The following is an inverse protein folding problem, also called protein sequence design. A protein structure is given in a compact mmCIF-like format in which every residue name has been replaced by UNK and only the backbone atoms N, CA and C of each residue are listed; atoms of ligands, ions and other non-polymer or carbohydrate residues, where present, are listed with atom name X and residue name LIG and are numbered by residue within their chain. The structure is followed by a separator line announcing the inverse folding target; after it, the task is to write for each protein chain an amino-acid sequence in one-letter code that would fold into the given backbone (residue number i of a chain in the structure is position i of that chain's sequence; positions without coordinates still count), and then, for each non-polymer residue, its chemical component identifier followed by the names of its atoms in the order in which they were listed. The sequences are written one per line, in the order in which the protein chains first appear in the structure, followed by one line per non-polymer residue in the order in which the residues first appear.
data_IF_002756070034
#
_entry.id   IF_002756070034
#
_cell.length_a   1.000
_cell.length_b   1.000
_cell.length_c   1.000
_cell.angle_alpha   90.00
_cell.angle_beta   90.00
_cell.angle_gamma   90.00
#
_symmetry.space_group_name_H-M   'P 1'
#
loop_
_entity.id
_entity.type
_entity.pdbx_description
1 polymer ?
#
# COMPACT_ATOMS: atom_id res chain seq x y z
N UNK A 1 -36.44 -43.27 -46.52
CA UNK A 1 -36.56 -43.56 -45.57
C UNK A 1 -34.78 -43.27 -44.93
N UNK A 2 -35.32 -41.69 -44.32
CA UNK A 2 -34.28 -40.75 -44.21
C UNK A 2 -34.00 -40.93 -42.87
N UNK A 3 -32.61 -42.00 -42.10
CA UNK A 3 -32.00 -41.76 -40.68
C UNK A 3 -31.86 -39.80 -40.74
N UNK A 4 -32.53 -39.36 -39.94
CA UNK A 4 -31.94 -38.21 -38.86
C UNK A 4 -31.27 -38.46 -38.07
N UNK A 5 -29.98 -38.45 -38.10
CA UNK A 5 -28.63 -38.38 -37.12
C UNK A 5 -28.86 -37.04 -36.30
N UNK A 6 -29.48 -37.37 -35.47
CA UNK A 6 -29.80 -36.07 -34.11
C UNK A 6 -27.93 -36.13 -33.65
N UNK A 7 -27.15 -35.18 -33.79
CA UNK A 7 -26.05 -35.04 -33.55
C UNK A 7 -25.95 -33.70 -32.43
N UNK A 8 -26.15 -34.48 -31.19
CA UNK A 8 -26.29 -34.02 -29.84
C UNK A 8 -25.01 -33.65 -29.45
N UNK A 9 -24.44 -32.51 -29.28
CA UNK A 9 -23.43 -31.93 -29.28
C UNK A 9 -23.06 -32.46 -27.47
N UNK A 10 -21.75 -32.94 -27.68
CA UNK A 10 -21.94 -33.44 -26.36
C UNK A 10 -21.06 -32.07 -26.02
N UNK A 11 -21.69 -31.86 -24.41
CA UNK A 11 -20.76 -30.84 -23.60
C UNK A 11 -19.44 -31.18 -23.06
N UNK A 12 -18.12 -31.23 -23.66
CA UNK A 12 -17.08 -31.56 -23.80
C UNK A 12 -16.45 -30.47 -22.60
N UNK A 13 -15.84 -31.85 -21.61
CA UNK A 13 -14.99 -30.68 -20.61
C UNK A 13 -15.57 -29.98 -19.40
N UNK A 14 -16.65 -29.96 -19.09
CA UNK A 14 -17.32 -29.43 -17.71
C UNK A 14 -17.48 -30.25 -17.13
N UNK A 15 -17.27 -29.65 -15.64
CA UNK A 15 -17.56 -30.47 -14.12
C UNK A 15 -18.88 -31.14 -14.11
N UNK A 16 -19.43 -32.17 -13.19
CA UNK A 16 -20.97 -32.15 -12.99
C UNK A 16 -20.88 -30.31 -11.89
N UNK A 17 -21.69 -29.80 -12.09
CA UNK A 17 -22.52 -29.03 -11.45
C UNK A 17 -23.55 -29.40 -10.45
N UNK A 18 -23.97 -28.89 -9.62
CA UNK A 18 -24.68 -29.29 -8.08
C UNK A 18 -26.25 -29.83 -8.74
N UNK A 19 -26.71 -29.27 -10.09
CA UNK A 19 -27.93 -29.61 -10.67
C UNK A 19 -27.72 -30.92 -11.10
N UNK A 20 -26.82 -31.32 -11.93
CA UNK A 20 -26.70 -32.03 -12.63
C UNK A 20 -26.30 -33.37 -11.79
N UNK A 21 -26.00 -33.20 -10.61
CA UNK A 21 -25.42 -34.30 -9.39
C UNK A 21 -27.18 -34.86 -8.96
N UNK A 22 -28.20 -33.70 -8.04
CA UNK A 22 -29.35 -34.13 -8.05
C UNK A 22 -30.07 -34.67 -8.97
N UNK A 23 -30.03 -34.14 -10.42
CA UNK A 23 -30.64 -35.29 -11.63
C UNK A 23 -30.28 -36.58 -11.53
N UNK A 24 -28.95 -36.17 -11.71
CA UNK A 24 -28.56 -37.95 -11.73
C UNK A 24 -29.12 -38.64 -10.59
N UNK A 25 -28.85 -38.32 -9.62
CA UNK A 25 -29.30 -38.68 -8.32
C UNK A 25 -30.73 -39.58 -8.18
N UNK A 26 -31.88 -38.33 -8.74
CA UNK A 26 -33.04 -38.49 -9.55
C UNK A 26 -33.47 -39.72 -10.25
N UNK A 27 -32.44 -39.85 -11.47
CA UNK A 27 -32.62 -40.95 -12.48
C UNK A 27 -32.54 -42.08 -12.29
N UNK A 28 -30.84 -41.97 -11.51
CA UNK A 28 -30.90 -43.34 -10.50
C UNK A 28 -31.27 -44.32 -9.68
N UNK A 29 -32.32 -43.42 -8.57
CA UNK A 29 -33.22 -44.01 -8.01
C UNK A 29 -34.59 -44.43 -8.73
N UNK A 30 -35.15 -43.64 -9.59
CA UNK A 30 -36.27 -43.99 -10.34
C UNK A 30 -35.85 -45.46 -11.67
N UNK A 31 -34.77 -45.00 -12.15
CA UNK A 31 -34.68 -46.01 -13.30
C UNK A 31 -33.94 -47.63 -12.98
N UNK A 32 -33.15 -47.56 -11.95
CA UNK A 32 -32.12 -48.44 -10.85
C UNK A 32 -32.27 -48.74 -9.69
N UNK A 33 -33.60 -49.26 -9.29
CA UNK A 33 -34.07 -48.96 -8.31
C UNK A 33 -33.37 -50.30 -7.12
N UNK A 34 -33.38 -50.39 -5.76
CA UNK A 34 -32.58 -51.29 -5.11
C UNK A 34 -32.21 -52.27 -5.44
N UNK A 35 -29.91 -52.63 -5.82
CA UNK A 35 -29.33 -53.72 -6.29
C UNK A 35 -29.54 -53.84 -7.49
N UNK A 36 -30.03 -53.02 -8.67
CA UNK A 36 -30.00 -53.06 -10.00
C UNK A 36 -28.53 -51.84 -9.97
N UNK A 37 -27.78 -52.73 -11.45
CA UNK A 37 -26.59 -51.88 -11.75
C UNK A 37 -27.49 -50.79 -12.78
N UNK A 38 -26.71 -49.43 -12.51
CA UNK A 38 -27.04 -48.56 -13.30
C UNK A 38 -26.29 -48.61 -14.56
N UNK A 39 -26.87 -48.11 -15.66
CA UNK A 39 -26.90 -48.44 -17.03
C UNK A 39 -26.27 -47.01 -17.50
N UNK A 40 -24.66 -46.72 -17.26
CA UNK A 40 -24.01 -44.93 -17.46
C UNK A 40 -24.56 -44.55 -18.95
N UNK A 41 -24.65 -45.74 -19.79
CA UNK A 41 -24.49 -45.02 -21.14
C UNK A 41 -26.22 -44.68 -21.63
N UNK A 42 -27.18 -45.00 -20.91
CA UNK A 42 -29.23 -44.46 -20.68
C UNK A 42 -28.63 -43.18 -20.05
N UNK A 43 -28.23 -43.13 -18.69
CA UNK A 43 -27.69 -42.12 -18.10
C UNK A 43 -27.20 -41.34 -18.69
N UNK A 44 -25.83 -41.54 -19.17
CA UNK A 44 -25.19 -40.40 -20.11
C UNK A 44 -26.45 -39.78 -21.22
N UNK A 45 -26.82 -40.61 -21.98
CA UNK A 45 -27.93 -39.97 -23.12
C UNK A 45 -29.27 -39.05 -22.14
N UNK A 46 -29.96 -39.14 -21.01
CA UNK A 46 -30.59 -38.17 -20.44
C UNK A 46 -29.57 -37.52 -19.74
N UNK A 47 -28.34 -37.37 -19.43
CA UNK A 47 -27.94 -35.81 -18.88
C UNK A 47 -26.82 -35.21 -19.67
N UNK A 48 -26.78 -35.31 -21.42
CA UNK A 48 -25.94 -35.18 -22.23
C UNK A 48 -24.41 -34.96 -21.86
N UNK A 49 -24.04 -36.74 -20.70
CA UNK A 49 -22.76 -36.22 -20.81
C UNK A 49 -22.23 -37.58 -21.37
N UNK A 50 -21.12 -37.86 -21.73
CA UNK A 50 -20.10 -39.02 -21.42
C UNK A 50 -20.48 -39.85 -20.79
N UNK A 51 -20.91 -41.49 -21.15
CA UNK A 51 -21.11 -42.37 -20.11
C UNK A 51 -19.86 -42.98 -18.90
N UNK A 52 -18.77 -42.48 -19.61
CA UNK A 52 -17.77 -42.94 -18.39
C UNK A 52 -17.44 -41.55 -17.55
N UNK A 53 -18.17 -40.31 -17.90
CA UNK A 53 -18.16 -39.12 -17.12
C UNK A 53 -19.24 -39.32 -16.13
N UNK A 54 -20.47 -39.87 -16.06
CA UNK A 54 -21.46 -40.18 -15.53
C UNK A 54 -21.02 -41.40 -14.89
N UNK A 55 -20.20 -42.45 -14.90
CA UNK A 55 -19.68 -43.80 -14.13
C UNK A 55 -18.46 -42.84 -13.45
N UNK A 56 -17.92 -42.42 -13.71
CA UNK A 56 -16.93 -42.11 -12.54
C UNK A 56 -17.55 -40.80 -11.68
N UNK A 57 -18.50 -39.92 -11.97
CA UNK A 57 -19.37 -39.39 -11.02
C UNK A 57 -20.22 -40.44 -10.25
N UNK A 58 -21.02 -41.24 -10.77
CA UNK A 58 -21.65 -42.47 -9.92
C UNK A 58 -20.44 -42.61 -8.69
N UNK A 59 -19.29 -43.35 -9.07
CA UNK A 59 -18.59 -43.81 -8.24
C UNK A 59 -18.07 -42.74 -6.99
N UNK A 60 -17.84 -41.26 -7.19
CA UNK A 60 -17.30 -40.39 -6.75
C UNK A 60 -18.80 -40.27 -5.08
N UNK A 61 -19.81 -39.92 -5.93
CA UNK A 61 -21.09 -40.04 -4.73
C UNK A 61 -21.47 -41.42 -4.38
N UNK A 62 -20.87 -42.84 -4.84
CA UNK A 62 -21.60 -44.02 -4.04
C UNK A 62 -21.41 -44.01 -2.93
N UNK A 63 -22.81 -44.39 -2.13
CA UNK A 63 -22.65 -44.76 -1.00
C UNK A 63 -23.65 -46.09 -0.89
N UNK A 64 -23.43 -46.91 0.36
CA UNK A 64 -23.60 -48.25 0.64
C UNK A 64 -25.12 -48.31 1.22
N UNK A 65 -25.79 -49.08 1.13
CA UNK A 65 -26.84 -48.63 1.86
C UNK A 65 -27.80 -50.26 2.06
N UNK A 66 -28.12 -50.43 3.21
CA UNK A 66 -29.03 -51.82 3.43
C UNK A 66 -30.72 -51.95 3.15
N UNK A 67 -31.33 -52.68 3.10
CA UNK A 67 -32.32 -53.18 2.74
C UNK A 67 -33.53 -53.87 4.08
N UNK A 68 -34.05 -53.83 4.46
CA UNK A 68 -34.90 -54.61 5.33
C UNK A 68 -34.32 -55.38 5.78
N UNK A 69 -33.95 -56.21 4.70
CA UNK A 69 -33.32 -58.04 5.22
C UNK A 69 -32.11 -57.63 4.72
N UNK A 70 -31.60 -56.79 5.10
CA UNK A 70 -29.68 -56.40 5.18
C UNK A 70 -28.80 -56.74 4.41
N UNK A 71 -29.49 -56.59 3.16
CA UNK A 71 -28.74 -57.40 1.85
C UNK A 71 -28.46 -55.39 1.35
N UNK A 72 -27.10 -55.29 1.45
CA UNK A 72 -26.28 -54.28 0.80
C UNK A 72 -26.54 -54.01 -0.14
N UNK A 73 -26.25 -52.73 -1.03
CA UNK A 73 -27.06 -52.10 -2.47
C UNK A 73 -26.00 -51.11 -2.52
N UNK A 74 -25.51 -50.65 -3.58
CA UNK A 74 -25.10 -49.56 -4.16
C UNK A 74 -26.42 -48.45 -4.53
N UNK A 75 -25.94 -47.31 -3.71
CA UNK A 75 -26.73 -45.42 -4.21
C UNK A 75 -26.10 -44.83 -4.22
N UNK A 76 -26.01 -43.61 -5.01
CA UNK A 76 -25.74 -42.21 -5.21
C UNK A 76 -25.97 -41.42 -4.40
N UNK A 77 -25.22 -40.83 -4.00
CA UNK A 77 -25.52 -39.26 -3.05
C UNK A 77 -25.08 -37.91 -3.91
N UNK A 78 -25.86 -37.38 -4.30
CA UNK A 78 -25.54 -35.78 -4.50
C UNK A 78 -24.81 -35.20 -3.38
N UNK A 79 -24.91 -35.18 -2.91
CA UNK A 79 -24.76 -34.67 -1.65
C UNK A 79 -23.20 -34.51 -1.37
N UNK A 80 -22.79 -35.92 -1.14
CA UNK A 80 -21.77 -37.09 -1.28
C UNK A 80 -20.26 -36.97 -2.25
N UNK A 81 -21.22 -36.86 -3.51
CA UNK A 81 -20.14 -36.34 -4.76
C UNK A 81 -20.09 -34.76 -5.16
N UNK A 82 -21.31 -33.91 -4.35
CA UNK A 82 -20.68 -32.67 -3.98
C UNK A 82 -19.60 -32.25 -3.26
N UNK A 83 -19.98 -32.86 -1.69
CA UNK A 83 -18.70 -32.92 -1.01
C UNK A 83 -17.09 -33.48 -1.10
N UNK A 84 -16.96 -34.21 -1.89
CA UNK A 84 -15.96 -35.06 -2.48
C UNK A 84 -15.55 -34.24 -3.93
N UNK A 85 -16.59 -33.13 -4.76
CA UNK A 85 -15.80 -32.15 -5.63
C UNK A 85 -15.76 -31.28 -5.08
N UNK A 86 -16.18 -30.80 -4.08
CA UNK A 86 -15.55 -29.63 -3.22
C UNK A 86 -14.25 -29.42 -2.36
N UNK A 87 -13.96 -30.80 -1.59
CA UNK A 87 -12.69 -31.30 -0.99
C UNK A 87 -11.79 -31.34 -1.65
N UNK A 88 -11.67 -32.35 -3.07
CA UNK A 88 -10.71 -31.92 -4.22
C UNK A 88 -10.63 -30.95 -5.09
N UNK A 89 -11.58 -29.92 -5.36
CA UNK A 89 -11.46 -28.40 -5.76
C UNK A 89 -10.40 -27.38 -4.80
N UNK A 90 -10.81 -27.84 -3.25
CA UNK A 90 -9.29 -27.24 -2.55
C UNK A 90 -7.88 -27.66 -2.31
N UNK A 91 -7.80 -29.09 -3.19
CA UNK A 91 -6.43 -29.34 -3.36
C UNK A 91 -6.56 -28.74 -4.94
N UNK A 92 -6.65 -27.92 -5.69
CA UNK A 92 -6.20 -27.88 -7.25
C UNK A 92 -5.87 -26.34 -7.02
N UNK A 93 -4.69 -26.48 -8.36
CA UNK A 93 -4.24 -25.39 -8.15
C UNK A 93 -2.48 -25.24 -7.31
N UNK A 94 -1.67 -24.27 -8.00
CA UNK A 94 -0.45 -23.71 -7.03
C UNK A 94 -0.62 -23.96 -6.19
N UNK A 95 0.23 -24.63 -4.93
CA UNK A 95 0.35 -24.11 -3.29
C UNK A 95 0.75 -22.67 -3.01
N UNK A 96 -0.23 -22.59 -2.42
CA UNK A 96 0.07 -20.60 -2.17
C UNK A 96 1.28 -20.86 -1.42
N UNK A 97 2.27 -19.71 -2.20
CA UNK A 97 3.66 -19.24 -2.17
C UNK A 97 3.83 -18.68 -0.61
N UNK A 98 2.56 -17.89 -0.24
CA UNK A 98 2.52 -16.79 0.56
C UNK A 98 2.53 -17.89 2.25
N UNK A 99 3.47 -17.92 2.48
CA UNK A 99 3.55 -18.66 4.22
C UNK A 99 2.96 -18.36 5.14
N UNK A 100 2.35 -18.83 6.50
CA UNK A 100 2.06 -18.21 7.20
C UNK A 100 2.65 -17.56 8.30
N UNK A 101 4.62 -17.72 7.78
CA UNK A 101 5.71 -17.23 8.45
C UNK A 101 5.65 -15.58 7.84
N UNK A 102 5.87 -15.55 6.60
CA UNK A 102 5.84 -14.58 5.48
C UNK A 102 3.98 -13.62 5.91
N UNK A 103 3.25 -14.35 5.67
CA UNK A 103 2.06 -13.45 6.20
C UNK A 103 2.40 -12.86 7.31
N UNK A 104 2.49 -13.36 8.86
CA UNK A 104 2.99 -12.72 9.73
C UNK A 104 3.65 -11.43 9.75
N UNK A 105 5.11 -11.86 9.34
CA UNK A 105 5.78 -10.63 9.39
C UNK A 105 5.37 -9.99 8.66
N UNK A 106 4.44 -9.89 7.39
CA UNK A 106 4.35 -8.36 6.65
C UNK A 106 3.40 -7.72 7.48
N UNK A 107 2.23 -8.23 8.00
CA UNK A 107 1.16 -8.15 8.92
C UNK A 107 2.00 -7.28 10.09
N UNK A 108 3.08 -7.58 10.48
CA UNK A 108 3.60 -6.60 11.39
C UNK A 108 4.16 -5.55 11.19
N UNK A 109 5.30 -5.88 10.50
CA UNK A 109 5.54 -4.66 9.61
C UNK A 109 4.54 -3.87 9.04
N UNK A 110 3.15 -4.01 8.84
CA UNK A 110 2.19 -2.95 8.46
C UNK A 110 1.37 -2.47 9.53
N UNK A 111 1.41 -3.31 10.72
CA UNK A 111 0.34 -2.87 11.89
C UNK A 111 0.95 -2.45 12.79
N UNK A 112 2.44 -2.85 13.34
CA UNK A 112 3.23 -2.20 14.47
C UNK A 112 4.61 -1.17 13.89
N UNK A 113 4.38 -1.55 12.68
CA UNK A 113 5.95 -0.32 12.11
C UNK A 113 5.55 0.83 11.21
N UNK A 114 3.60 0.50 10.80
CA UNK A 114 3.24 1.18 9.80
C UNK A 114 3.48 1.54 8.48
N UNK A 115 4.31 0.50 8.10
CA UNK A 115 4.63 0.74 6.82
C UNK A 115 3.62 0.22 5.55
N UNK A 116 4.11 1.07 4.49
CA UNK A 116 2.87 0.67 3.28
C UNK A 116 3.58 -1.06 2.56
N UNK A 117 2.42 -1.50 2.26
CA UNK A 117 2.63 -2.86 1.42
C UNK A 117 3.99 -2.70 0.86
N UNK A 118 4.23 -2.17 0.29
CA UNK A 118 5.50 -1.92 -0.81
C UNK A 118 7.23 -1.60 -0.11
N UNK A 119 6.59 -1.17 1.02
CA UNK A 119 7.57 -0.58 1.71
C UNK A 119 7.90 -1.94 2.99
N UNK A 120 6.71 -2.75 3.55
CA UNK A 120 6.98 -4.10 4.09
C UNK A 120 7.58 -4.86 3.07
N UNK A 121 7.45 -5.14 2.00
CA UNK A 121 8.27 -6.08 0.84
C UNK A 121 9.54 -5.79 0.82
N UNK A 122 10.10 -4.15 0.16
CA UNK A 122 11.30 -4.24 0.42
C UNK A 122 11.83 -4.13 1.52
N UNK A 123 11.21 -4.03 2.89
CA UNK A 123 12.03 -4.16 4.16
C UNK A 123 12.53 -6.02 4.39
N UNK A 124 11.72 -6.79 3.63
CA UNK A 124 11.68 -8.62 3.82
C UNK A 124 12.80 -8.67 2.81
N UNK A 125 12.97 -8.29 1.31
CA UNK A 125 13.70 -8.35 0.52
C UNK A 125 14.98 -8.14 1.18
N UNK A 126 14.85 -6.79 1.70
CA UNK A 126 16.49 -6.15 2.27
C UNK A 126 17.00 -7.24 3.22
N UNK A 127 16.29 -8.39 3.88
CA UNK A 127 16.63 -9.15 5.06
C UNK A 127 17.87 -10.59 3.92
N UNK A 128 17.55 -11.02 3.42
CA UNK A 128 17.66 -12.06 2.26
C UNK A 128 17.99 -13.25 2.72
N UNK A 129 17.06 -13.18 3.99
CA UNK A 129 17.46 -15.04 4.77
C UNK A 129 15.68 -15.42 4.16
N UNK A 130 15.26 -14.74 3.35
CA UNK A 130 13.77 -15.40 2.75
C UNK A 130 13.72 -16.34 1.25
N UNK A 131 13.47 -17.51 1.32
CA UNK A 131 13.81 -18.25 -0.12
C UNK A 131 12.57 -17.22 -1.19
N UNK A 132 11.46 -16.72 -0.69
CA UNK A 132 10.61 -15.90 -1.27
C UNK A 132 9.67 -14.89 -0.76
N UNK A 133 9.89 -13.63 -1.60
CA UNK A 133 8.82 -12.40 -0.70
C UNK A 133 8.61 -12.07 -2.02
N UNK A 134 6.63 -12.08 -1.54
CA UNK A 134 5.86 -11.43 -2.47
C UNK A 134 6.09 -10.04 -2.81
N UNK A 135 5.70 -10.04 -4.41
CA UNK A 135 5.49 -8.63 -5.05
C UNK A 135 4.48 -7.77 -3.89
N UNK A 136 4.14 -6.49 -4.59
CA UNK A 136 3.36 -5.66 -3.79
C UNK A 136 1.83 -6.41 -3.90
N UNK A 137 1.62 -6.39 -5.25
CA UNK A 137 0.00 -6.72 -5.79
C UNK A 137 -0.52 -7.71 -4.69
N UNK A 138 0.51 -9.11 -4.79
CA UNK A 138 0.13 -10.09 -4.22
C UNK A 138 0.02 -9.39 -2.41
N UNK A 139 0.87 -8.91 -2.43
CA UNK A 139 0.71 -8.21 -0.62
C UNK A 139 -1.21 -8.16 -0.38
N UNK A 140 -1.09 -6.68 -1.47
CA UNK A 140 -2.57 -6.36 -1.45
C UNK A 140 -4.20 -7.43 -1.83
N UNK A 141 -3.62 -8.62 -2.88
CA UNK A 141 -4.66 -9.48 -2.98
C UNK A 141 -4.61 -10.33 -1.55
N UNK A 142 -3.61 -10.58 -1.26
CA UNK A 142 -3.51 -10.98 0.34
C UNK A 142 -4.70 -10.70 1.43
N UNK A 143 -4.20 -9.13 1.61
CA UNK A 143 -5.29 -7.89 2.64
C UNK A 143 -6.93 -8.51 1.93
N UNK A 144 -6.86 -8.42 0.69
CA UNK A 144 -8.03 -8.42 0.07
C UNK A 144 -9.17 -9.62 0.59
N UNK A 145 -8.32 -10.75 0.48
CA UNK A 145 -8.48 -12.36 0.99
C UNK A 145 -8.62 -12.61 2.40
N UNK A 146 -8.57 -11.69 2.75
CA UNK A 146 -8.33 -11.94 4.86
C UNK A 146 -7.18 -12.67 5.03
N UNK A 147 -5.76 -13.02 4.12
CA UNK A 147 -5.28 -14.08 4.34
C UNK A 147 -4.11 -12.82 5.72
N UNK A 148 -3.98 -12.11 5.62
CA UNK A 148 -2.79 -11.68 6.70
C UNK A 148 -3.82 -10.53 7.59
N UNK A 149 -4.44 -10.77 7.95
CA UNK A 149 -5.41 -10.36 9.54
C UNK A 149 -5.47 -8.87 9.14
N UNK A 150 -5.07 -8.28 8.19
CA UNK A 150 -4.85 -6.47 7.92
C UNK A 150 -6.02 -6.20 7.14
N UNK A 151 -7.00 -5.12 7.49
CA UNK A 151 -7.53 -4.97 6.54
C UNK A 151 -7.38 -3.48 5.78
N UNK A 152 -7.95 -3.24 4.73
CA UNK A 152 -7.46 -1.87 3.85
C UNK A 152 -7.65 -0.03 4.76
N UNK A 153 -8.35 -0.02 5.41
CA UNK A 153 -8.87 0.88 7.07
C UNK A 153 -7.38 1.50 7.82
N UNK A 154 -6.58 0.20 7.92
CA UNK A 154 -5.48 -0.02 8.62
C UNK A 154 -4.29 0.13 7.87
N UNK A 155 -4.52 0.05 6.59
CA UNK A 155 -3.23 0.59 5.57
C UNK A 155 -2.88 2.66 5.46
N UNK A 156 -1.42 2.86 5.82
CA UNK A 156 -1.14 4.12 5.82
C UNK A 156 -1.69 4.73 4.49
N UNK A 157 -2.20 4.70 3.64
CA UNK A 157 -3.15 5.54 2.34
C UNK A 157 -4.26 4.87 2.36
N UNK A 158 -5.02 5.67 3.09
CA UNK A 158 -6.73 5.32 3.44
C UNK A 158 -7.06 6.13 1.60
N UNK A 159 -8.37 5.16 0.87
CA UNK A 159 -8.91 5.50 -0.15
C UNK A 159 -9.46 7.56 0.50
N UNK A 160 -8.90 7.84 -0.15
CA UNK A 160 -9.94 9.73 0.49
C UNK A 160 -11.18 9.32 -0.08
N UNK A 161 -12.50 9.58 0.75
CA UNK A 161 -13.56 9.72 0.22
C UNK A 161 -13.55 11.00 -0.67
N UNK A 162 -15.00 10.71 -1.70
CA UNK A 162 -14.97 12.10 -2.11
C UNK A 162 -14.59 13.63 -1.69
N UNK A 163 -13.81 14.27 -2.20
CA UNK A 163 -13.27 15.30 -1.35
C UNK A 163 -14.68 16.74 -1.68
N UNK A 164 -15.27 17.09 -0.58
CA UNK A 164 -16.28 18.13 -0.32
C UNK A 164 -15.47 19.49 -0.55
N UNK A 165 -16.01 19.84 -1.82
CA UNK A 165 -15.39 21.34 -2.40
C UNK A 165 -15.81 22.06 -1.49
N UNK A 166 -14.32 23.01 -0.37
CA UNK A 166 -14.41 23.86 -0.05
C UNK A 166 -15.26 25.08 -0.20
N UNK A 167 -16.12 25.62 -0.23
CA UNK A 167 -17.05 26.80 -0.11
C UNK A 167 -16.53 28.03 0.60
N UNK A 168 -15.97 28.95 -0.68
CA UNK A 168 -15.19 30.31 0.19
C UNK A 168 -13.81 30.55 -0.76
N UNK A 169 -13.35 31.49 -1.69
CA UNK A 169 -12.29 31.79 -2.19
C UNK A 169 -11.64 32.82 -1.00
N UNK A 170 -10.03 32.21 -0.64
CA UNK A 170 -9.20 32.49 0.39
C UNK A 170 -8.63 33.39 -0.23
N UNK A 171 -8.22 34.96 0.71
CA UNK A 171 -7.42 35.77 0.09
C UNK A 171 -6.00 35.10 -0.09
N UNK A 172 -5.24 35.05 -1.35
CA UNK A 172 -4.03 34.59 -1.47
C UNK A 172 -2.57 35.91 -0.88
N UNK A 173 -1.99 35.50 -0.15
CA UNK A 173 -1.06 36.30 0.21
C UNK A 173 0.23 36.10 -1.21
N UNK A 174 0.64 36.94 -1.61
CA UNK A 174 1.57 37.08 -2.69
C UNK A 174 3.34 37.48 -2.16
N UNK A 175 4.36 36.98 -1.48
CA UNK A 175 5.32 37.63 -1.17
C UNK A 175 5.92 38.57 -2.61
N UNK A 176 5.53 39.75 -2.34
CA UNK A 176 6.26 40.53 -3.73
C UNK A 176 8.18 40.77 -3.28
N UNK A 177 8.31 40.77 -2.22
CA UNK A 177 9.85 40.77 -1.73
C UNK A 177 10.90 39.76 -2.03
N UNK A 178 10.08 38.90 -2.13
CA UNK A 178 11.05 37.27 -2.16
C UNK A 178 11.00 36.97 -3.78
N UNK A 179 12.32 36.24 -4.21
CA UNK A 179 12.66 35.52 -5.39
C UNK A 179 11.58 34.62 -5.86
N UNK A 180 10.39 34.73 -6.94
CA UNK A 180 9.25 33.89 -7.11
C UNK A 180 10.54 32.28 -7.35
N UNK A 181 9.34 31.25 -7.42
CA UNK A 181 10.04 29.79 -8.07
C UNK A 181 10.41 29.74 -8.99
N UNK A 182 9.69 30.73 -10.03
CA UNK A 182 10.39 30.64 -11.27
C UNK A 182 12.31 30.84 -11.46
N UNK A 183 12.48 31.61 -10.84
CA UNK A 183 14.23 31.68 -10.73
C UNK A 183 14.93 30.78 -10.03
N UNK A 184 14.00 30.00 -9.47
CA UNK A 184 14.74 28.41 -9.02
C UNK A 184 15.45 27.99 -9.89
N UNK A 185 16.96 27.55 -9.53
CA UNK A 185 17.60 27.25 -10.19
C UNK A 185 17.40 25.68 -11.09
N UNK A 186 17.63 25.47 -12.40
CA UNK A 186 17.01 24.24 -13.55
C UNK A 186 17.44 22.90 -12.47
N UNK A 187 18.67 22.57 -11.51
CA UNK A 187 18.82 21.57 -10.56
C UNK A 187 18.24 21.10 -9.79
N UNK A 188 17.58 22.21 -9.14
CA UNK A 188 16.44 21.83 -8.31
C UNK A 188 14.86 21.44 -8.95
N UNK A 189 14.50 22.13 -10.02
CA UNK A 189 13.47 21.60 -10.81
C UNK A 189 13.09 20.24 -11.20
N UNK A 190 14.65 19.70 -11.55
CA UNK A 190 14.38 18.39 -12.37
C UNK A 190 15.39 16.88 -11.17
N UNK A 191 15.76 18.02 -10.04
CA UNK A 191 15.95 17.18 -9.10
C UNK A 191 17.12 16.37 -9.42
N UNK A 192 18.06 16.93 -10.00
CA UNK A 192 19.00 16.25 -10.46
C UNK A 192 20.17 16.13 -9.59
N UNK A 193 19.90 17.62 -8.66
CA UNK A 193 20.99 18.41 -7.64
C UNK A 193 20.86 17.92 -6.28
N UNK A 194 21.47 17.59 -5.82
CA UNK A 194 21.62 17.88 -3.76
C UNK A 194 21.76 18.84 -3.64
N UNK A 195 20.71 19.51 -2.18
CA UNK A 195 21.30 20.61 -1.41
C UNK A 195 19.63 21.59 -2.34
N UNK A 196 18.63 21.16 -2.74
CA UNK A 196 17.56 21.91 -2.75
C UNK A 196 16.47 21.56 -2.21
N UNK A 197 16.00 22.44 -0.69
CA UNK A 197 15.03 21.80 -0.02
C UNK A 197 13.54 22.58 -0.34
N UNK A 198 12.77 21.77 -0.13
CA UNK A 198 11.51 22.50 -0.09
C UNK A 198 11.14 22.41 1.85
N UNK A 199 10.93 23.89 2.48
CA UNK A 199 10.27 24.06 3.69
C UNK A 199 8.75 24.10 3.83
N UNK A 200 8.45 23.64 5.32
CA UNK A 200 6.84 23.76 5.25
C UNK A 200 6.74 23.92 6.89
N UNK A 201 5.17 24.15 7.43
CA UNK A 201 5.07 24.00 8.67
C UNK A 201 3.74 22.59 8.82
N UNK A 202 4.02 21.97 9.78
CA UNK A 202 2.53 21.10 10.26
C UNK A 202 2.49 22.01 11.60
N UNK A 203 0.91 22.62 11.57
CA UNK A 203 0.39 22.83 12.34
C UNK A 203 -0.26 21.78 13.41
N UNK A 204 -0.62 21.72 14.81
CA UNK A 204 -1.04 20.98 15.87
C UNK A 204 -3.04 21.03 15.30
N UNK A 205 -3.90 20.97 16.03
CA UNK A 205 -5.20 21.44 16.61
C UNK A 205 -5.73 22.71 16.51
N UNK A 206 -6.45 22.76 16.39
CA UNK A 206 -7.25 24.38 16.65
C UNK A 206 -7.66 24.48 18.20
N UNK A 207 -7.21 25.00 18.28
CA UNK A 207 -7.54 25.26 20.29
C UNK A 207 -6.17 24.88 21.55
N UNK A 208 -5.17 24.37 20.52
CA UNK A 208 -4.26 23.39 21.29
C UNK A 208 -3.26 24.64 21.45
N UNK A 209 -1.82 23.86 21.73
CA UNK A 209 -0.63 25.21 21.98
C UNK A 209 -0.31 25.75 20.70
N UNK A 210 0.71 26.82 20.21
CA UNK A 210 1.03 27.54 19.56
C UNK A 210 2.35 26.44 18.61
N UNK A 211 2.83 25.59 19.20
CA UNK A 211 3.44 24.66 18.89
C UNK A 211 3.29 23.96 17.30
N UNK A 212 4.29 23.90 16.42
CA UNK A 212 4.40 23.39 15.05
C UNK A 212 5.26 22.45 14.82
N UNK A 213 5.83 21.88 13.58
CA UNK A 213 6.64 21.01 13.44
C UNK A 213 6.93 21.99 11.81
N UNK A 214 8.63 22.64 12.35
CA UNK A 214 8.96 22.65 10.81
C UNK A 214 9.89 21.66 9.95
N UNK A 215 9.43 21.32 8.92
CA UNK A 215 9.98 20.26 7.66
C UNK A 215 10.26 20.40 6.53
N UNK A 216 11.35 20.38 6.51
CA UNK A 216 12.44 20.17 5.27
C UNK A 216 12.63 19.46 4.56
N UNK A 217 12.43 18.85 3.05
CA UNK A 217 12.32 17.80 2.08
C UNK A 217 13.40 18.30 1.35
N UNK A 218 14.06 17.53 1.19
CA UNK A 218 15.28 17.26 0.14
C UNK A 218 14.77 16.91 -1.33
N UNK A 219 15.01 17.55 -2.18
CA UNK A 219 13.68 17.22 -3.38
C UNK A 219 14.63 16.18 -4.01
N UNK A 220 15.41 15.77 -4.40
CA UNK A 220 16.34 14.92 -5.25
C UNK A 220 16.24 13.62 -4.31
N UNK A 221 16.52 13.41 -3.15
CA UNK A 221 16.68 12.54 -2.20
C UNK A 221 15.52 11.90 -1.54
N UNK A 222 14.66 13.09 -0.95
CA UNK A 222 13.63 13.33 -0.28
C UNK A 222 13.65 12.40 0.74
N UNK A 223 14.91 13.14 1.38
CA UNK A 223 15.46 13.18 2.94
C UNK A 223 14.35 14.31 3.56
N UNK A 224 13.64 14.11 4.69
CA UNK A 224 13.52 14.90 6.03
C UNK A 224 13.67 15.36 6.85
N UNK A 225 14.05 16.63 7.33
CA UNK A 225 14.43 16.83 9.05
C UNK A 225 12.81 17.59 9.24
N UNK A 226 12.33 17.11 10.71
CA UNK A 226 11.07 17.40 11.42
C UNK A 226 11.66 18.00 12.62
N UNK A 227 11.45 18.96 12.81
CA UNK A 227 11.56 20.15 14.15
C UNK A 227 10.60 20.43 14.93
N UNK A 228 10.75 20.80 16.00
CA UNK A 228 9.67 21.07 16.43
C UNK A 228 10.04 22.45 17.30
N UNK A 229 8.87 23.24 16.77
CA UNK A 229 8.76 24.54 17.38
C UNK A 229 7.84 25.05 18.48
N UNK A 230 8.07 26.27 18.82
CA UNK A 230 7.20 26.90 19.96
C UNK A 230 6.24 27.24 19.45
N UNK A 231 6.36 27.93 18.64
CA UNK A 231 5.06 28.54 17.86
C UNK A 231 5.44 28.83 16.08
N UNK A 232 4.53 29.04 15.53
CA UNK A 232 4.00 28.88 13.87
C UNK A 232 4.84 30.99 13.75
N UNK A 233 6.06 31.06 14.03
CA UNK A 233 6.70 32.28 13.76
C UNK A 233 8.02 32.70 13.25
N UNK A 234 8.49 33.97 12.23
CA UNK A 234 9.35 34.18 11.39
C UNK A 234 10.32 33.85 12.23
N UNK A 235 10.60 34.30 14.12
CA UNK A 235 11.21 34.40 14.60
C UNK A 235 11.90 32.61 15.38
N UNK A 236 10.99 32.16 15.40
CA UNK A 236 10.93 30.65 15.58
C UNK A 236 11.77 29.59 14.53
N UNK A 237 11.52 30.30 13.05
CA UNK A 237 11.63 29.12 12.22
C UNK A 237 13.17 29.81 11.97
N UNK A 238 13.74 31.01 12.00
CA UNK A 238 15.27 31.40 12.09
C UNK A 238 15.93 31.22 13.03
N UNK A 239 15.49 30.97 14.38
CA UNK A 239 15.81 30.67 15.23
C UNK A 239 16.33 29.29 15.60
N UNK A 240 15.48 28.33 14.65
CA UNK A 240 15.90 26.49 14.73
C UNK A 240 16.82 26.27 13.54
N UNK A 241 16.75 26.93 12.77
CA UNK A 241 17.47 27.36 11.82
C UNK A 241 18.95 27.50 11.94
N UNK A 242 19.11 28.65 12.12
CA UNK A 242 20.37 29.34 13.03
C UNK A 242 21.31 28.15 14.32
N UNK A 243 20.01 27.67 15.23
CA UNK A 243 20.86 26.45 16.07
C UNK A 243 21.34 25.41 15.02
N UNK A 244 20.16 25.14 14.18
CA UNK A 244 20.57 23.78 13.16
C UNK A 244 22.16 23.84 12.74
N UNK A 245 22.11 25.30 12.08
CA UNK A 245 23.54 25.12 11.40
C UNK A 245 24.64 25.74 12.24
N UNK A 246 24.67 26.21 13.79
CA UNK A 246 25.84 26.29 14.52
C UNK A 246 26.16 25.06 15.01
N UNK A 247 24.92 23.94 15.18
CA UNK A 247 25.11 22.76 15.30
C UNK A 247 25.86 21.77 14.62
N UNK A 248 26.52 22.25 13.37
CA UNK A 248 26.92 21.61 11.95
C UNK A 248 25.79 20.21 11.71
N UNK A 249 25.08 20.65 11.39
CA UNK A 249 23.60 19.85 10.95
C UNK A 249 24.32 19.32 9.79
N UNK A 250 24.27 18.28 9.33
CA UNK A 250 24.66 17.59 7.93
C UNK A 250 23.62 18.27 6.77
N UNK A 251 22.27 19.14 7.16
CA UNK A 251 21.69 20.44 6.23
C UNK A 251 22.45 21.06 5.49
N UNK A 252 23.26 21.35 6.40
CA UNK A 252 23.94 22.81 5.35
C UNK A 252 24.98 22.33 5.04
N UNK A 253 25.35 20.87 4.84
CA UNK A 253 26.28 20.13 3.97
C UNK A 253 26.25 20.44 2.71
N UNK A 254 25.95 21.54 2.14
CA UNK A 254 25.84 21.65 0.50
C UNK A 254 24.06 22.01 0.57
N UNK A 255 23.73 22.77 1.40
CA UNK A 255 22.39 23.33 1.60
C UNK A 255 22.53 24.76 -0.12
N UNK A 256 21.75 24.42 -0.96
CA UNK A 256 21.42 25.62 -1.84
C UNK A 256 20.35 26.46 -1.88
N UNK A 257 19.63 25.88 -1.94
CA UNK A 257 18.13 26.64 -1.87
C UNK A 257 16.94 26.05 -1.01
N UNK A 258 16.37 26.85 -0.60
CA UNK A 258 14.78 27.04 0.23
C UNK A 258 13.52 27.29 -0.91
N UNK A 259 12.76 26.46 -0.25
CA UNK A 259 11.60 26.59 -1.58
C UNK A 259 10.40 26.50 -0.50
N UNK A 260 9.40 28.02 -0.55
CA UNK A 260 8.53 28.12 1.12
C UNK A 260 7.47 28.30 0.38
N UNK A 261 6.33 28.31 1.05
CA UNK A 261 4.79 28.90 0.72
C UNK A 261 4.95 30.21 0.95
N UNK A 262 3.57 30.94 0.18
CA UNK A 262 3.98 32.20 1.16
C UNK A 262 3.18 32.60 2.83
N UNK A 263 3.47 31.77 3.19
CA UNK A 263 3.16 31.35 4.81
C UNK A 263 3.37 32.70 5.60
N UNK A 264 3.06 33.29 6.82
CA UNK A 264 3.70 34.56 7.41
C UNK A 264 4.56 34.09 8.10
N UNK A 265 5.24 32.96 8.70
CA UNK A 265 6.22 32.38 9.13
C UNK A 265 7.76 32.30 8.23
N UNK A 266 7.43 32.56 6.76
CA UNK A 266 8.78 32.80 5.94
C UNK A 266 8.75 34.12 5.65
N UNK A 267 7.85 35.44 5.56
CA UNK A 267 8.18 36.22 4.99
C UNK A 267 9.52 37.01 5.67
N UNK A 268 9.91 36.65 6.19
CA UNK A 268 11.67 37.09 6.77
C UNK A 268 12.50 36.15 6.38
N UNK A 269 12.40 36.14 4.79
CA UNK A 269 13.42 35.37 3.87
C UNK A 269 14.55 35.84 4.14
N UNK A 270 14.82 37.06 4.42
CA UNK A 270 16.48 37.48 4.91
C UNK A 270 17.31 36.71 5.59
N UNK A 271 16.34 37.09 7.06
CA UNK A 271 16.68 36.16 8.35
C UNK A 271 16.82 34.50 8.22
N UNK A 272 16.19 34.22 7.10
CA UNK A 272 15.94 32.38 6.74
C UNK A 272 17.64 32.39 5.84
N UNK A 273 17.96 33.30 4.77
CA UNK A 273 19.18 33.21 4.02
C UNK A 273 20.45 33.41 4.75
N UNK A 274 20.28 34.52 5.79
CA UNK A 274 21.57 35.06 6.52
C UNK A 274 21.78 33.77 7.24
N UNK A 275 23.18 33.79 7.05
CA UNK A 275 24.13 32.71 8.16
C UNK A 275 24.28 33.24 9.83
N UNK A 276 24.43 32.37 10.27
CA UNK A 276 24.62 32.13 11.81
C UNK A 276 25.94 32.36 11.93
N UNK A 277 26.87 31.70 11.29
CA UNK A 277 28.34 31.52 11.59
C UNK A 277 29.22 32.41 10.43
N UNK A 278 28.60 32.68 9.53
CA UNK A 278 29.85 33.64 8.48
C UNK A 278 29.11 34.59 7.72
N UNK A 279 29.96 36.06 7.54
CA UNK A 279 29.22 36.27 6.80
C UNK A 279 28.17 36.23 5.41
N UNK A 280 26.89 36.71 4.81
CA UNK A 280 26.59 36.31 3.71
C UNK A 280 25.46 35.20 3.79
N UNK A 281 25.15 34.91 3.31
CA UNK A 281 23.94 33.76 3.16
C UNK A 281 24.29 32.36 2.83
N UNK A 282 23.32 31.34 4.02
CA UNK A 282 23.69 29.92 4.06
C UNK A 282 22.60 29.47 3.11
N UNK A 283 21.77 30.01 1.95
CA UNK A 283 21.30 29.77 1.22
C UNK A 283 20.38 30.82 0.04
N UNK A 284 19.54 30.53 -1.13
CA UNK A 284 18.83 31.65 -1.04
C UNK A 284 17.43 30.72 -0.69
N UNK A 285 15.92 31.91 -1.28
CA UNK A 285 15.00 31.49 -0.43
C UNK A 285 14.05 32.06 -1.86
N UNK A 286 13.07 30.53 -1.90
CA UNK A 286 12.42 31.13 -3.29
C UNK A 286 10.55 30.85 -2.53
N UNK A 287 9.46 31.68 -3.20
CA UNK A 287 8.45 31.70 -3.27
C UNK A 287 7.34 30.81 -4.20
N UNK A 288 6.98 29.89 -3.43
CA UNK A 288 5.82 29.39 -4.43
C UNK A 288 4.63 30.34 -4.90
N UNK A 289 4.01 29.78 -5.98
CA UNK A 289 2.63 30.81 -6.81
C UNK A 289 1.60 30.08 -5.38
N UNK A 290 0.97 31.13 -5.67
CA UNK A 290 -0.42 31.06 -4.09
C UNK A 290 -1.47 29.72 -5.03
N UNK A 291 -1.95 28.89 -4.15
CA UNK A 291 -3.07 27.87 -4.41
C UNK A 291 -2.33 26.96 -5.68
N UNK A 292 -0.64 27.05 -6.15
CA UNK A 292 -0.30 25.70 -6.95
C UNK A 292 0.76 24.73 -5.78
N UNK A 293 -0.48 23.66 -5.67
CA UNK A 293 0.49 22.82 -4.71
C UNK A 293 0.99 21.74 -5.54
N UNK A 294 0.91 21.81 -6.45
CA UNK A 294 1.67 20.75 -7.33
C UNK A 294 3.16 21.28 -7.61
N UNK A 295 3.48 22.58 -7.33
CA UNK A 295 4.65 22.78 -7.30
C UNK A 295 5.62 22.91 -6.20
N UNK A 296 4.96 22.10 -4.72
CA UNK A 296 5.31 21.82 -3.62
C UNK A 296 4.92 20.14 -3.18
N UNK A 297 4.53 19.36 -4.51
CA UNK A 297 4.52 17.96 -4.40
C UNK A 297 5.25 17.12 -3.27
N UNK A 298 6.65 17.82 -2.82
CA UNK A 298 7.29 17.12 -1.99
C UNK A 298 6.57 16.75 -1.11
N UNK A 299 6.53 17.98 -0.11
CA UNK A 299 6.20 18.63 0.95
C UNK A 299 4.89 17.82 1.96
N UNK A 300 4.10 17.98 0.72
CA UNK A 300 2.72 17.30 0.35
C UNK A 300 2.73 15.79 1.09
N UNK A 301 3.38 15.35 0.47
CA UNK A 301 4.42 14.20 0.49
C UNK A 301 4.39 13.74 2.06
N UNK A 302 5.40 14.41 2.37
CA UNK A 302 6.31 14.66 3.38
C UNK A 302 4.80 14.83 4.73
N UNK A 303 4.57 16.09 4.67
CA UNK A 303 3.17 15.86 5.66
C UNK A 303 2.40 14.69 6.05
N UNK A 304 2.44 14.52 4.77
CA UNK A 304 1.38 12.71 4.96
C UNK A 304 2.15 11.66 5.65
N UNK A 305 3.26 11.80 5.26
CA UNK A 305 3.54 10.63 6.22
C UNK A 305 3.65 10.99 7.41
N UNK A 306 4.77 12.33 8.62
CA UNK A 306 4.75 12.74 9.39
C UNK A 306 3.25 12.19 9.83
N UNK A 307 2.04 12.79 9.34
CA UNK A 307 0.67 12.16 10.12
C UNK A 307 0.67 11.14 10.58
N UNK A 308 1.18 10.39 10.18
CA UNK A 308 0.92 8.83 10.73
C UNK A 308 1.48 8.58 12.04
N UNK A 309 2.08 9.42 12.74
CA UNK A 309 2.57 9.53 13.96
C UNK A 309 1.54 10.73 15.28
N UNK A 310 2.01 11.61 13.93
CA UNK A 310 0.95 12.73 14.77
C UNK A 310 0.08 13.08 13.85
N UNK A 311 -1.31 12.43 14.69
CA UNK A 311 -2.55 12.92 13.57
C UNK A 311 -2.81 14.54 13.42
N UNK A 312 -3.97 14.63 12.48
CA UNK A 312 -4.48 16.20 12.44
C UNK A 312 -5.25 16.32 13.60
N UNK A 313 -5.08 17.00 14.19
CA UNK A 313 -5.82 17.67 15.50
C UNK A 313 -5.11 17.37 17.02
N UNK A 314 -3.92 16.83 17.01
CA UNK A 314 -3.10 16.86 17.93
C UNK A 314 -2.44 17.70 18.65
N UNK A 315 -2.23 17.81 19.75
CA UNK A 315 -0.98 18.69 20.46
C UNK A 315 0.18 18.41 19.97
N UNK A 316 1.32 19.08 19.32
CA UNK A 316 2.61 18.92 19.30
C UNK A 316 3.08 19.37 20.21
N UNK A 317 3.26 20.31 21.10
CA UNK A 317 3.43 20.31 22.25
C UNK A 317 3.96 19.16 23.50
N UNK A 318 2.83 17.82 22.95
CA UNK A 318 2.72 17.09 23.99
C UNK A 318 4.07 16.44 23.25
N UNK A 319 4.30 16.19 22.31
CA UNK A 319 5.53 15.73 21.59
C UNK A 319 7.66 15.83 21.98
N UNK A 320 7.81 15.16 22.90
CA UNK A 320 9.15 15.49 22.80
C UNK A 320 9.92 15.61 21.65
N UNK A 321 11.23 16.50 21.51
CA UNK A 321 12.01 16.44 20.85
C UNK A 321 12.65 14.77 20.35
N UNK A 322 13.04 14.01 21.23
CA UNK A 322 13.49 12.52 20.79
C UNK A 322 12.66 12.07 20.01
N UNK A 323 11.20 12.22 20.80
CA UNK A 323 10.10 11.52 19.45
C UNK A 323 10.10 11.83 18.15
N UNK A 324 10.36 13.38 18.25
CA UNK A 324 10.23 13.91 16.60
C UNK A 324 11.42 13.28 15.67
N UNK A 325 12.57 13.12 16.55
CA UNK A 325 13.76 12.71 15.66
C UNK A 325 13.75 11.12 15.46
N UNK A 326 12.94 10.34 16.63
CA UNK A 326 12.62 9.07 15.91
C UNK A 326 11.66 8.93 14.68
N UNK A 327 10.99 10.01 14.84
CA UNK A 327 9.60 9.90 13.66
C UNK A 327 10.81 10.16 12.26
N UNK A 328 11.65 11.45 12.62
CA UNK A 328 12.41 11.88 11.68
C UNK A 328 13.51 10.59 10.94
N UNK A 329 13.76 9.56 12.13
CA UNK A 329 14.56 8.85 11.69
C UNK A 329 13.97 7.56 10.72
N UNK A 330 12.52 7.16 11.47
CA UNK A 330 11.81 6.02 10.60
C UNK A 330 11.47 6.60 9.43
N UNK A 331 10.99 7.84 9.18
CA UNK A 331 11.08 8.25 7.22
C UNK A 331 12.05 8.40 6.87
N UNK A 332 13.33 8.79 7.16
CA UNK A 332 14.47 8.58 6.32
C UNK A 332 14.86 6.84 5.97
N UNK A 333 14.94 6.23 7.06
CA UNK A 333 14.73 4.69 7.17
C UNK A 333 13.57 4.17 6.11
N UNK A 334 12.73 4.40 5.25
CA UNK A 334 11.22 4.47 4.92
C UNK A 334 11.67 4.23 3.52
N UNK A 335 12.04 2.96 3.20
CA UNK A 335 11.94 2.59 1.17
C UNK A 335 10.58 3.21 0.78
N UNK A 336 11.07 3.54 -0.72
CA UNK A 336 10.46 4.52 -1.17
C UNK A 336 10.23 4.10 -2.73
N UNK A 337 9.21 4.06 -3.30
CA UNK A 337 9.17 3.39 -4.69
C UNK A 337 9.61 4.18 -5.78
N UNK A 338 9.46 5.82 -4.80
CA UNK A 338 9.94 6.69 -6.33
C UNK A 338 11.79 6.76 -6.37
N UNK A 339 11.73 6.13 -5.33
CA UNK A 339 13.49 5.90 -5.42
C UNK A 339 13.87 4.52 -5.40
N UNK A 340 13.27 3.58 -5.81
CA UNK A 340 13.25 2.56 -6.55
C UNK A 340 13.75 1.42 -5.95
N UNK A 341 13.04 1.62 -4.65
CA UNK A 341 13.32 1.22 -3.68
C UNK A 341 13.87 1.25 -2.39
N UNK A 342 14.82 2.10 -2.31
CA UNK A 342 15.82 2.76 -1.65
C UNK A 342 15.57 3.74 -0.39
N UNK A 343 15.96 3.56 0.72
CA UNK A 343 15.21 5.00 1.42
C UNK A 343 16.02 6.52 1.52
N UNK A 344 15.41 7.02 1.93
CA UNK A 344 15.91 8.81 1.50
C UNK A 344 17.68 8.87 2.12
N UNK A 345 17.86 7.96 3.16
CA UNK A 345 19.11 7.91 3.76
C UNK A 345 19.70 7.38 3.24
N UNK A 346 20.02 6.33 2.37
CA UNK A 346 20.71 5.37 1.51
C UNK A 346 21.17 6.20 -0.17
N UNK A 347 19.90 6.85 -0.60
CA UNK A 347 20.00 7.59 -1.07
C UNK A 347 21.18 8.63 -1.64
N UNK A 348 20.77 9.19 -0.34
CA UNK A 348 22.16 10.40 0.66
C UNK A 348 23.70 10.11 0.40
N UNK A 349 23.80 8.67 0.95
CA UNK A 349 24.63 7.59 0.82
C UNK A 349 25.36 7.74 -0.87
N UNK A 350 24.81 6.98 -1.50
CA UNK A 350 25.07 6.70 -2.50
C UNK A 350 25.54 8.24 -3.01
N UNK A 351 24.98 8.87 -3.26
CA UNK A 351 25.10 10.37 -4.16
C UNK A 351 26.25 10.99 -4.00
N UNK A 352 26.80 11.04 -2.44
CA UNK A 352 28.16 11.60 -1.56
C UNK A 352 28.59 10.49 -1.98
N UNK A 353 29.17 9.24 -1.65
CA UNK A 353 29.81 8.23 -2.51
C UNK A 353 30.18 8.39 -4.05
N UNK A 354 28.88 8.81 -5.02
CA UNK A 354 29.36 9.28 -6.67
C UNK A 354 30.06 10.06 -6.80
N UNK A 355 29.95 11.28 -6.11
CA UNK A 355 30.17 12.58 -6.49
C UNK A 355 31.53 12.37 -6.03
N UNK A 356 32.22 11.69 -4.73
CA UNK A 356 33.45 11.65 -4.27
C UNK A 356 34.68 10.74 -5.18
N UNK A 357 34.38 10.04 -6.14
CA UNK A 357 34.36 9.18 -6.90
C UNK A 357 34.74 9.71 -8.23
#
# INVERSE_FOLDING_TARGET
MEQEDHGRKHIGGKHFNREERVRLEALVRALFPRGREPDFTRLGVLLGRHRSSVSREYARGAVVNQTGELVPFRAYSARKAQDAADRAALNKGPRPRLTTGVAAMIRDLILLERLSPYAAVMRLRARGDLPWVPCERSVYYAIDAGLLGVSKSQLPYKPTGKRHKRAGARMAYTNTKGRPITERPPGAEHRSEYGHWEMDTVVGGTGTSPACLLVLTERMTRREIVRKLSARTQAAVTRELDRLERAGHALFSGLKTLTCDNGCEFLDFTAIERSALRAGNRCEVFFAHPFRASERGSNENANRIVRRFIPKGADISSFTRKQIQRIEDWINALPRKILDGLSAEEKVKRYFEETAA
#
